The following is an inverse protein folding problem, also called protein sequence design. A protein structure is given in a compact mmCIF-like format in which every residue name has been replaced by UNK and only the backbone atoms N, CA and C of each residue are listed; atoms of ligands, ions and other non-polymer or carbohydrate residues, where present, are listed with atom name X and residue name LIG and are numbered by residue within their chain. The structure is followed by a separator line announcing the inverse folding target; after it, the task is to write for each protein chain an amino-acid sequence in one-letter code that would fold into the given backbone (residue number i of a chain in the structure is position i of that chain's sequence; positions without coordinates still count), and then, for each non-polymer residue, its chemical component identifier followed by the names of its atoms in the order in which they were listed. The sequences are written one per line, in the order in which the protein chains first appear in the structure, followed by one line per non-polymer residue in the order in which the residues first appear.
data_IF_252098456452
#
_entry.id   IF_252098456452
#
_cell.length_a   1.000
_cell.length_b   1.000
_cell.length_c   1.000
_cell.angle_alpha   90.00
_cell.angle_beta   90.00
_cell.angle_gamma   90.00
#
_symmetry.space_group_name_H-M   'P 1'
#
loop_
_entity.id
_entity.type
_entity.pdbx_description
1 polymer ?
#
# COMPACT_ATOMS: atom_id res chain seq x y z
N UNK A 1 18.40 0.18 -22.72
CA UNK A 1 18.42 0.09 -21.86
C UNK A 1 18.22 1.44 -21.04
N UNK A 2 18.79 2.53 -21.72
CA UNK A 2 18.34 4.16 -21.55
C UNK A 2 16.76 4.14 -21.07
N UNK A 3 15.54 3.95 -22.10
CA UNK A 3 14.26 4.19 -21.70
C UNK A 3 13.48 3.53 -20.46
N UNK A 4 14.73 1.81 -20.10
CA UNK A 4 13.94 1.16 -18.94
C UNK A 4 14.59 2.30 -17.64
N UNK A 5 15.73 2.58 -17.86
CA UNK A 5 16.45 3.07 -16.74
C UNK A 5 15.81 4.70 -16.23
N UNK A 6 14.84 5.47 -17.63
CA UNK A 6 14.07 6.48 -17.14
C UNK A 6 13.15 5.94 -16.67
N UNK A 7 12.48 5.47 -17.38
CA UNK A 7 10.93 4.46 -16.64
C UNK A 7 10.96 4.01 -15.08
N UNK A 8 12.32 3.59 -14.98
CA UNK A 8 12.32 3.31 -13.61
C UNK A 8 12.40 4.21 -12.75
N UNK A 9 13.01 5.31 -13.31
CA UNK A 9 13.59 6.87 -12.25
C UNK A 9 12.61 7.37 -12.20
N UNK A 10 11.64 7.62 -13.07
CA UNK A 10 10.18 8.65 -13.07
C UNK A 10 8.89 7.42 -12.45
N UNK A 11 9.06 6.39 -12.73
CA UNK A 11 7.85 5.91 -11.51
C UNK A 11 8.45 5.38 -10.32
N UNK A 12 10.03 5.54 -10.24
CA UNK A 12 10.54 5.31 -8.86
C UNK A 12 9.50 4.74 -7.19
N UNK A 13 8.93 6.00 -7.11
CA UNK A 13 7.70 5.67 -6.00
C UNK A 13 6.47 5.19 -6.17
N UNK A 14 6.43 4.97 -7.32
CA UNK A 14 5.39 3.99 -7.69
C UNK A 14 5.38 2.28 -7.62
N UNK A 15 7.00 2.43 -7.55
CA UNK A 15 7.15 0.96 -7.66
C UNK A 15 7.63 0.78 -5.94
N UNK A 16 8.21 1.75 -5.31
CA UNK A 16 8.34 1.65 -4.15
C UNK A 16 7.22 1.55 -3.25
N UNK A 17 6.06 2.16 -3.54
CA UNK A 17 4.52 2.17 -3.00
C UNK A 17 4.05 0.42 -3.38
N UNK A 18 4.45 -0.16 -4.50
CA UNK A 18 3.57 -1.23 -5.21
C UNK A 18 4.65 -2.13 -4.13
N UNK A 19 5.40 -2.17 -4.26
CA UNK A 19 6.81 -3.28 -3.24
C UNK A 19 6.60 -2.98 -1.77
N UNK A 20 6.42 -1.77 -1.68
CA UNK A 20 6.20 -1.53 0.24
C UNK A 20 4.54 -2.60 0.32
N UNK A 21 3.47 -2.52 -0.13
CA UNK A 21 2.29 -2.78 0.08
C UNK A 21 2.52 -4.74 -0.53
N UNK A 22 3.28 -4.97 -1.30
CA UNK A 22 3.08 -6.80 -1.53
C UNK A 22 4.24 -7.12 -0.43
N UNK A 23 5.21 -6.79 0.22
CA UNK A 23 6.18 -6.71 1.33
C UNK A 23 5.12 -7.10 3.00
N UNK A 24 4.44 -5.37 2.74
CA UNK A 24 3.22 -5.73 4.12
C UNK A 24 2.31 -6.44 3.80
N UNK A 25 1.61 -6.99 2.71
CA UNK A 25 0.70 -8.06 3.20
C UNK A 25 1.47 -9.06 3.37
N UNK A 26 2.59 -9.56 2.67
CA UNK A 26 2.96 -10.83 2.98
C UNK A 26 3.31 -11.19 3.89
N UNK A 27 4.14 -10.29 4.89
CA UNK A 27 4.12 -10.17 6.40
C UNK A 27 3.10 -10.18 7.06
N UNK A 28 1.92 -9.75 6.73
CA UNK A 28 0.64 -10.10 7.40
C UNK A 28 0.02 -10.84 7.38
N UNK A 29 0.40 -11.79 6.14
CA UNK A 29 -0.51 -13.66 5.97
C UNK A 29 0.58 -14.32 6.64
N UNK A 30 1.74 -14.24 6.79
CA UNK A 30 2.90 -14.77 7.99
C UNK A 30 2.58 -14.83 9.54
N UNK A 31 2.88 -13.32 9.90
CA UNK A 31 2.64 -13.27 11.09
C UNK A 31 1.20 -12.34 10.80
N UNK A 32 0.21 -12.97 11.14
CA UNK A 32 -0.85 -12.19 11.84
C UNK A 32 -1.05 -11.81 13.51
N UNK A 33 -0.06 -12.48 14.14
CA UNK A 33 0.11 -11.45 15.12
C UNK A 33 0.28 -9.81 15.46
N UNK A 34 0.68 -9.66 14.52
CA UNK A 34 1.47 -8.27 14.11
C UNK A 34 -0.26 -7.50 14.14
N UNK A 35 -1.09 -7.75 13.33
CA UNK A 35 -2.84 -7.38 13.56
C UNK A 35 -3.22 -7.78 15.10
N UNK A 36 -3.24 -8.59 15.75
CA UNK A 36 -3.75 -9.17 17.51
C UNK A 36 -3.06 -8.50 18.36
N UNK A 37 -1.70 -8.40 18.23
CA UNK A 37 -0.90 -7.58 19.33
C UNK A 37 -1.78 -6.15 19.68
N UNK A 38 -1.66 -5.61 18.56
CA UNK A 38 -1.96 -4.08 18.84
C UNK A 38 -3.57 -3.37 19.03
N UNK A 39 -4.83 -4.94 19.03
CA UNK A 39 -6.16 -4.69 19.20
C UNK A 39 -6.97 -3.68 17.88
N UNK A 40 -6.19 -3.59 16.96
CA UNK A 40 -6.79 -3.18 15.77
C UNK A 40 -7.36 -4.14 15.21
N UNK A 41 -7.33 -5.32 15.34
CA UNK A 41 -8.11 -6.33 14.56
C UNK A 41 -9.27 -6.61 15.53
N UNK A 42 -9.48 -6.12 16.92
CA UNK A 42 -10.59 -6.19 17.56
C UNK A 42 -11.83 -5.03 17.19
N UNK A 43 -11.57 -4.00 16.55
CA UNK A 43 -12.14 -3.47 15.71
C UNK A 43 -12.36 -3.24 14.10
N UNK A 44 -11.67 -4.87 13.35
CA UNK A 44 -11.44 -4.68 12.45
C UNK A 44 -12.18 -6.15 12.55
N UNK A 45 -12.07 -6.99 13.10
CA UNK A 45 -12.30 -8.59 12.87
C UNK A 45 -13.83 -8.85 12.63
N UNK A 46 -14.62 -8.12 13.28
CA UNK A 46 -15.90 -7.95 12.96
C UNK A 46 -16.12 -8.06 11.52
N UNK A 47 -15.55 -7.69 10.53
CA UNK A 47 -15.42 -7.48 9.28
C UNK A 47 -14.90 -8.22 8.54
N UNK A 48 -13.27 -8.46 8.71
CA UNK A 48 -12.44 -9.09 7.73
C UNK A 48 -11.68 -10.10 8.67
N UNK A 49 -11.31 -11.05 7.50
CA UNK A 49 -10.11 -11.94 8.20
C UNK A 49 -9.02 -11.57 7.38
N UNK A 50 -7.77 -11.81 8.50
CA UNK A 50 -6.44 -11.22 8.47
C UNK A 50 -5.84 -11.93 6.69
N UNK A 51 -6.19 -13.10 6.86
CA UNK A 51 -5.60 -13.66 5.64
C UNK A 51 -5.78 -12.21 4.48
N UNK A 52 -7.12 -12.25 4.40
CA UNK A 52 -8.37 -11.32 3.56
C UNK A 52 -7.48 -10.01 2.92
N UNK A 53 -7.23 -9.36 4.72
CA UNK A 53 -6.39 -8.34 4.10
C UNK A 53 -4.37 -7.99 3.67
N UNK A 54 -4.16 -9.50 4.28
CA UNK A 54 -2.75 -9.39 3.70
C UNK A 54 -2.84 -9.72 2.07
N UNK A 55 -3.66 -10.95 1.43
CA UNK A 55 -3.80 -11.41 0.42
C UNK A 55 -4.45 -9.81 -0.90
N UNK A 56 -5.27 -9.37 0.23
CA UNK A 56 -5.38 -8.27 -0.56
C UNK A 56 -4.44 -6.80 -0.83
N UNK A 57 -3.51 -6.61 0.00
CA UNK A 57 -2.33 -5.90 -0.03
C UNK A 57 -1.28 -6.56 -1.19
N UNK A 58 -1.05 -7.84 -0.72
CA UNK A 58 -0.67 -8.41 -2.21
C UNK A 58 -0.96 -8.11 -3.61
N UNK A 59 -2.30 -8.48 -3.62
CA UNK A 59 -3.06 -8.35 -5.04
C UNK A 59 -3.11 -6.87 -5.28
N UNK A 60 -3.11 -5.38 -4.42
CA UNK A 60 -3.46 -5.01 -5.04
C UNK A 60 -2.18 -3.81 -5.51
N UNK A 61 -0.69 -4.52 -4.47
CA UNK A 61 0.88 -3.84 -5.38
C UNK A 61 0.99 -4.68 -6.29
N UNK A 62 0.34 -5.86 -6.82
CA UNK A 62 1.43 -6.94 -8.11
C UNK A 62 0.03 -6.38 -9.16
N UNK A 63 -0.83 -5.82 -9.09
CA UNK A 63 -1.74 -5.41 -10.17
C UNK A 63 -1.18 -3.74 -10.50
N UNK A 64 -1.22 -2.67 -8.99
CA UNK A 64 -0.21 -1.85 -9.83
C UNK A 64 0.75 -1.17 -10.29
N UNK A 65 1.53 -2.91 -9.66
CA UNK A 65 3.04 -2.54 -10.37
C UNK A 65 2.62 -3.28 -11.99
N UNK A 66 2.28 -4.13 -12.16
CA UNK A 66 2.21 -3.92 -13.30
C UNK A 66 1.31 -3.45 -14.38
N UNK A 67 0.59 -1.88 -13.98
CA UNK A 67 0.18 -1.28 -14.61
C UNK A 67 1.13 -0.35 -14.38
N UNK A 68 1.90 0.17 -13.79
CA UNK A 68 3.35 1.08 -13.56
C UNK A 68 3.98 0.34 -14.99
N UNK A 69 4.56 -0.86 -14.72
CA UNK A 69 4.72 -1.38 -16.33
C UNK A 69 4.50 -1.40 -17.20
N UNK A 70 3.30 -1.57 -17.36
CA UNK A 70 2.73 -1.66 -18.72
C UNK A 70 2.54 -0.36 -19.17
N UNK A 71 2.64 0.71 -18.27
CA UNK A 71 1.94 1.90 -18.01
C UNK A 71 0.20 2.42 -18.72
N UNK A 72 -0.53 1.47 -17.50
CA UNK A 72 -1.99 1.69 -17.52
C UNK A 72 -2.83 2.84 -17.61
N UNK A 73 -2.49 4.04 -17.56
CA UNK A 73 -3.19 4.96 -17.17
C UNK A 73 -4.44 4.95 -16.19
N UNK A 74 -5.50 4.68 -17.12
CA UNK A 74 -6.98 4.17 -15.98
C UNK A 74 -6.64 2.96 -14.70
N UNK A 75 -5.69 2.22 -14.77
CA UNK A 75 -5.89 1.10 -13.91
C UNK A 75 -4.73 2.08 -12.64
N UNK A 76 -3.87 2.98 -12.88
CA UNK A 76 -2.80 3.54 -12.05
C UNK A 76 -4.36 4.48 -11.12
N UNK A 77 -4.83 5.11 -11.97
CA UNK A 77 -6.07 6.13 -11.59
C UNK A 77 -7.03 5.61 -10.62
N UNK A 78 -7.44 4.35 -10.60
CA UNK A 78 -8.64 4.24 -9.95
C UNK A 78 -7.55 3.37 -8.64
N UNK A 79 -6.22 2.46 -8.59
CA UNK A 79 -5.71 2.18 -8.02
C UNK A 79 -4.98 2.83 -6.84
N UNK A 80 -4.61 4.05 -7.37
CA UNK A 80 -3.94 5.15 -6.21
C UNK A 80 -4.60 5.83 -4.70
N UNK A 81 -6.10 6.44 -5.29
CA UNK A 81 -6.91 6.40 -4.57
C UNK A 81 -7.25 5.08 -3.30
N UNK A 82 -7.43 4.00 -4.00
CA UNK A 82 -7.89 2.73 -3.23
C UNK A 82 -6.34 2.43 -2.06
N UNK A 83 -5.18 2.85 -2.72
CA UNK A 83 -4.05 2.88 -1.76
C UNK A 83 -3.78 3.51 -1.15
N UNK A 84 -4.28 4.76 -1.04
CA UNK A 84 -4.12 6.04 -0.22
C UNK A 84 -5.16 6.07 0.75
N UNK A 85 -6.21 5.27 0.74
CA UNK A 85 -7.49 5.25 1.30
C UNK A 85 -6.72 4.01 2.71
N UNK A 86 -6.68 2.95 1.80
CA UNK A 86 -6.31 2.06 2.51
C UNK A 86 -5.19 2.23 3.26
N UNK A 87 -4.11 2.70 3.13
CA UNK A 87 -2.75 3.06 3.94
C UNK A 87 -2.70 4.19 5.12
N UNK A 88 -3.84 4.87 4.68
CA UNK A 88 -4.33 5.75 5.91
C UNK A 88 -5.18 5.32 7.02
N UNK A 89 -6.51 4.49 6.33
CA UNK A 89 -7.66 3.75 6.81
C UNK A 89 -6.34 2.99 8.17
N UNK A 90 -5.73 2.18 7.77
CA UNK A 90 -4.89 1.31 8.73
C UNK A 90 -3.87 2.29 9.22
N UNK A 91 -3.45 2.96 8.78
CA UNK A 91 -2.37 3.71 9.69
C UNK A 91 -3.49 5.26 10.83
N UNK A 92 -4.29 5.03 10.88
CA UNK A 92 -5.33 5.40 11.65
C UNK A 92 -5.76 4.45 12.60
N UNK A 93 -6.28 3.14 12.24
CA UNK A 93 -5.98 1.97 13.60
C UNK A 93 -5.06 1.59 13.59
N UNK A 94 -3.62 1.84 13.33
CA UNK A 94 -2.52 1.71 14.23
C UNK A 94 -2.28 2.88 15.19
N UNK A 95 -2.55 4.62 14.81
CA UNK A 95 -2.14 4.95 15.80
C UNK A 95 -3.00 5.27 17.07
N UNK A 96 -4.56 4.95 16.90
CA UNK A 96 -5.26 5.11 17.57
C UNK A 96 -5.61 3.66 18.97
N UNK A 97 -4.33 2.86 18.32
CA UNK A 97 -4.85 1.47 18.96
C UNK A 97 -3.45 1.48 20.03
N UNK A 98 -3.18 1.44 21.07
CA UNK A 98 -2.09 1.01 22.63
C UNK A 98 -1.43 -0.12 22.26
N UNK A 99 -0.24 -0.51 22.53
CA UNK A 99 0.48 0.86 22.53
C UNK A 99 1.06 1.50 21.49
N UNK A 100 1.69 2.60 21.56
CA UNK A 100 2.12 2.83 20.57
C UNK A 100 3.38 2.30 19.54
N UNK A 101 3.17 2.29 18.09
CA UNK A 101 4.04 1.20 17.74
C UNK A 101 4.40 2.03 16.44
N UNK A 102 5.85 1.29 15.54
CA UNK A 102 6.26 1.71 14.53
C UNK A 102 5.47 1.31 13.30
N UNK A 103 4.60 0.10 13.28
CA UNK A 103 3.50 -0.06 12.80
C UNK A 103 2.69 1.16 11.51
N UNK A 104 2.42 1.96 13.14
CA UNK A 104 1.75 3.00 12.52
C UNK A 104 2.55 4.13 11.84
N UNK A 105 3.57 4.50 12.29
CA UNK A 105 4.44 5.33 11.55
C UNK A 105 5.31 4.54 10.32
N UNK A 106 5.37 3.59 10.11
CA UNK A 106 5.30 3.11 8.71
C UNK A 106 3.98 3.30 7.66
N UNK A 107 2.92 3.10 8.10
CA UNK A 107 1.73 2.75 7.42
C UNK A 107 1.34 4.49 7.27
N UNK A 108 1.40 5.72 8.03
CA UNK A 108 1.22 6.61 7.61
C UNK A 108 1.94 7.25 6.45
N UNK A 109 3.51 6.84 6.95
CA UNK A 109 4.75 7.12 5.26
C UNK A 109 4.38 6.70 4.44
N UNK A 110 3.59 5.55 4.56
CA UNK A 110 3.51 4.93 2.88
C UNK A 110 1.86 5.30 2.54
N UNK A 111 1.13 5.86 3.42
CA UNK A 111 -0.24 6.54 3.08
C UNK A 111 0.03 7.95 2.40
N UNK A 112 0.88 8.76 2.86
CA UNK A 112 1.66 9.97 2.23
C UNK A 112 2.09 9.80 1.06
N UNK A 113 2.94 8.59 1.12
CA UNK A 113 3.82 8.32 -0.24
C UNK A 113 2.64 8.05 -1.13
N UNK A 114 1.73 7.58 -1.65
CA UNK A 114 0.59 7.04 -2.32
C UNK A 114 -0.09 8.25 -2.39
N UNK A 115 -0.28 9.54 -1.74
CA UNK A 115 -0.93 10.37 -1.98
C UNK A 115 -0.41 11.21 -2.76
N UNK A 116 1.03 11.33 -2.71
CA UNK A 116 2.22 11.99 -3.19
C UNK A 116 2.15 11.77 -4.29
N UNK A 117 2.59 10.92 -4.81
CA UNK A 117 2.63 9.68 -6.22
C UNK A 117 1.36 10.22 -7.10
N UNK A 118 -0.49 10.54 -6.20
CA UNK A 118 -0.92 10.52 -6.60
C UNK A 118 -1.33 12.05 -6.74
N UNK A 119 -0.87 12.61 -6.45
CA UNK A 119 -0.54 14.44 -6.16
C UNK A 119 1.05 14.96 -7.97
N UNK A 120 1.47 14.01 -7.51
CA UNK A 120 2.49 14.46 -8.81
C UNK A 120 1.63 13.87 -10.58
N UNK A 121 0.77 12.92 -10.48
CA UNK A 121 0.04 12.59 -11.16
C UNK A 121 0.99 11.48 -11.85
N UNK A 122 1.28 10.39 -11.63
CA UNK A 122 2.32 9.68 -12.14
C UNK A 122 1.44 8.77 -12.88
N UNK A 123 -0.14 8.79 -12.99
CA UNK A 123 -0.84 8.45 -14.05
C UNK A 123 -1.21 9.05 -15.20
N UNK A 124 -0.76 10.03 -15.16
CA UNK A 124 -1.22 11.32 -16.18
C UNK A 124 -0.31 10.99 -17.39
N UNK A 125 0.65 10.44 -17.14
CA UNK A 125 1.61 10.18 -18.51
C UNK A 125 1.47 8.55 -18.98
N UNK A 126 1.30 8.22 -20.21
CA UNK A 126 0.59 7.27 -20.49
C UNK A 126 0.23 7.38 -22.09
#
# INVERSE_FOLDING_TARGET
MQKIKEHMIHYYFSYLLSLTSVAYGWKLVIHPEILQTYRVYQKIRDVFDHRFIGLFFIALGLTYGLATMTNRKKIKQILLPVFSFIWTFFSFSFIVSEPPNTVGILTLCVALMGFGVSLRGDFKDG
#
